data_IF_700671210881
#
_entry.id   IF_700671210881
#
_cell.length_a   1.000
_cell.length_b   1.000
_cell.length_c   1.000
_cell.angle_alpha   90.00
_cell.angle_beta   90.00
_cell.angle_gamma   90.00
#
_symmetry.space_group_name_H-M   'P 1'
#
loop_
_entity.id
_entity.type
_entity.pdbx_description
1 polymer ?
#
# COMPACT_ATOMS: atom_id res chain seq x y z
N UNK A 1 12.70 51.01 21.39
CA UNK A 1 13.13 51.59 20.17
C UNK A 1 11.66 51.52 19.11
N UNK A 2 11.51 52.57 19.07
CA UNK A 2 10.01 52.40 17.69
C UNK A 2 10.44 52.75 16.17
N UNK A 3 9.86 52.07 15.40
CA UNK A 3 9.98 51.68 13.65
C UNK A 3 9.25 52.94 13.53
N UNK A 4 9.10 53.66 12.63
CA UNK A 4 8.53 54.46 11.96
C UNK A 4 8.65 54.14 10.64
N UNK A 5 7.38 53.40 10.08
CA UNK A 5 6.76 53.02 9.01
C UNK A 5 5.89 53.86 8.47
N UNK A 6 5.97 55.11 7.27
CA UNK A 6 5.06 55.94 7.28
C UNK A 6 3.90 55.91 7.72
N UNK A 7 3.43 57.32 8.05
CA UNK A 7 1.93 58.19 8.72
C UNK A 7 1.37 57.68 10.16
N UNK A 8 2.09 58.71 10.91
CA UNK A 8 1.80 58.73 12.50
C UNK A 8 1.70 57.64 13.51
N UNK A 9 1.16 56.25 13.03
CA UNK A 9 1.53 54.66 13.59
C UNK A 9 2.78 54.52 13.87
N UNK A 10 3.54 54.37 15.21
CA UNK A 10 4.67 53.78 15.51
C UNK A 10 4.57 52.61 15.42
N UNK A 11 4.93 51.47 14.92
CA UNK A 11 4.90 50.07 15.24
C UNK A 11 6.20 49.86 16.91
N UNK A 12 5.88 49.14 17.28
CA UNK A 12 7.10 48.71 18.67
C UNK A 12 8.00 47.30 17.95
N UNK A 13 8.88 47.18 18.08
CA UNK A 13 9.62 46.25 17.76
C UNK A 13 9.08 45.43 18.71
N UNK A 14 8.30 45.05 19.25
CA UNK A 14 7.92 44.23 20.36
C UNK A 14 7.02 43.08 19.24
N UNK A 15 5.82 44.19 19.03
CA UNK A 15 4.65 43.78 17.34
C UNK A 15 5.49 42.98 16.78
N UNK A 16 6.10 43.79 15.86
CA UNK A 16 6.98 43.59 15.29
C UNK A 16 7.95 41.43 15.75
N UNK A 17 8.31 41.22 16.19
CA UNK A 17 8.84 40.32 16.90
C UNK A 17 7.67 39.10 16.96
N UNK A 18 6.18 39.70 18.04
CA UNK A 18 5.82 38.91 18.16
C UNK A 18 5.18 38.24 16.91
N UNK A 19 4.69 39.20 15.94
CA UNK A 19 4.09 38.84 14.51
C UNK A 19 4.81 37.56 14.32
N UNK A 20 6.36 37.79 13.86
CA UNK A 20 7.15 36.71 13.09
C UNK A 20 7.00 35.37 14.17
N UNK A 21 7.38 35.86 15.62
CA UNK A 21 7.07 35.03 16.39
C UNK A 21 5.91 34.03 15.61
N UNK A 22 4.80 34.20 15.38
CA UNK A 22 3.89 34.02 15.20
C UNK A 22 3.49 32.93 13.93
N UNK A 23 4.55 34.12 13.03
CA UNK A 23 4.53 33.72 11.35
C UNK A 23 5.45 32.02 11.47
N UNK A 24 6.53 32.23 12.41
CA UNK A 24 7.42 30.95 12.44
C UNK A 24 6.38 29.79 13.55
N UNK A 25 6.06 30.22 14.51
CA UNK A 25 5.19 29.29 14.64
C UNK A 25 4.02 28.48 13.78
N UNK A 26 3.38 29.08 13.08
CA UNK A 26 2.39 28.77 11.93
C UNK A 26 3.27 27.60 10.85
N UNK A 27 4.27 28.19 10.88
CA UNK A 27 5.21 28.07 9.53
C UNK A 27 5.98 26.30 9.87
N UNK A 28 5.96 26.32 11.45
CA UNK A 28 6.74 25.31 11.90
C UNK A 28 5.62 24.07 12.34
N UNK A 29 4.20 24.87 12.66
CA UNK A 29 3.39 23.68 12.98
C UNK A 29 2.96 22.88 11.69
N UNK A 30 2.43 23.58 10.57
CA UNK A 30 2.58 23.50 9.10
C UNK A 30 3.22 22.40 8.72
N UNK A 31 4.34 22.30 8.59
CA UNK A 31 6.26 21.21 8.41
C UNK A 31 5.51 20.03 9.21
N UNK A 32 5.24 20.54 9.99
CA UNK A 32 5.34 19.38 11.10
C UNK A 32 3.96 18.49 11.08
N UNK A 33 2.72 18.86 11.12
CA UNK A 33 1.75 18.08 10.63
C UNK A 33 1.90 17.72 8.92
N UNK A 34 2.16 18.17 7.62
CA UNK A 34 2.59 17.69 6.53
C UNK A 34 3.20 16.48 6.94
N UNK A 35 4.90 16.15 7.52
CA UNK A 35 5.61 15.25 8.03
C UNK A 35 5.07 14.13 8.30
N UNK A 36 4.14 14.46 9.37
CA UNK A 36 3.38 13.73 10.16
C UNK A 36 2.97 12.60 9.25
N UNK A 37 1.70 13.50 8.32
CA UNK A 37 0.87 12.64 7.11
C UNK A 37 1.57 11.92 5.98
N UNK A 38 2.54 12.32 5.70
CA UNK A 38 3.65 11.86 4.48
C UNK A 38 3.90 10.85 5.76
N UNK A 39 4.68 10.37 6.96
CA UNK A 39 5.16 9.72 7.73
C UNK A 39 3.74 8.01 7.78
N UNK A 40 2.60 8.73 8.28
CA UNK A 40 1.22 8.04 8.49
C UNK A 40 1.23 6.90 6.89
N UNK A 41 0.94 7.74 5.71
CA UNK A 41 0.70 7.36 4.89
C UNK A 41 1.84 6.11 4.45
N UNK A 42 3.36 6.89 4.42
CA UNK A 42 4.03 5.53 4.02
C UNK A 42 3.99 4.12 5.01
N UNK A 43 3.78 4.21 6.53
CA UNK A 43 3.69 3.26 6.93
C UNK A 43 2.36 2.55 7.13
N UNK A 44 1.18 3.09 6.66
CA UNK A 44 0.19 2.67 6.43
C UNK A 44 0.01 1.40 4.90
N UNK A 45 0.81 1.93 3.91
CA UNK A 45 1.07 1.07 2.54
C UNK A 45 2.03 0.29 3.09
N UNK A 46 2.67 0.56 3.68
CA UNK A 46 3.87 -0.59 4.34
C UNK A 46 3.50 -1.57 4.94
N UNK A 47 2.65 -1.58 5.29
CA UNK A 47 1.88 -2.51 6.52
C UNK A 47 1.18 -3.32 5.82
N UNK A 48 0.05 -2.92 4.85
CA UNK A 48 -0.35 -3.10 4.16
C UNK A 48 0.52 -3.95 3.01
N UNK A 49 1.21 -3.66 2.36
CA UNK A 49 2.33 -3.94 1.32
C UNK A 49 3.04 -5.03 2.05
N UNK A 50 3.51 -5.35 3.27
CA UNK A 50 3.85 -6.71 3.81
C UNK A 50 2.74 -7.63 4.23
N UNK A 51 1.24 -7.25 4.53
CA UNK A 51 0.02 -8.28 5.00
C UNK A 51 -0.32 -8.86 3.39
N UNK A 52 -0.23 -7.54 1.86
CA UNK A 52 -0.35 -8.50 0.82
C UNK A 52 0.82 -9.87 0.37
N UNK A 53 1.95 -9.43 0.68
CA UNK A 53 3.47 -10.61 0.00
C UNK A 53 2.65 -11.72 0.95
N UNK A 54 2.42 -11.71 2.06
CA UNK A 54 2.35 -12.89 3.32
C UNK A 54 0.90 -13.46 2.49
N UNK A 55 -0.40 -12.67 2.25
CA UNK A 55 -1.36 -13.59 1.65
C UNK A 55 -1.37 -14.10 0.30
N UNK A 56 0.03 -13.74 -0.61
CA UNK A 56 -0.09 -13.73 -1.58
C UNK A 56 1.30 -15.26 -2.14
N UNK A 57 1.89 -15.10 -1.11
CA UNK A 57 2.72 -16.38 -0.45
C UNK A 57 1.92 -17.52 0.01
N UNK A 58 0.78 -17.43 1.08
CA UNK A 58 -0.20 -18.26 1.18
C UNK A 58 -1.41 -18.75 0.14
N UNK A 59 -1.56 -17.97 -0.80
CA UNK A 59 -2.20 -18.44 -2.42
C UNK A 59 -1.58 -19.32 -2.75
N UNK A 60 -0.10 -19.29 -3.36
CA UNK A 60 0.66 -19.87 -3.41
C UNK A 60 1.04 -21.25 -2.94
N UNK A 61 1.21 -21.21 -1.41
CA UNK A 61 1.12 -22.69 -0.99
C UNK A 61 -0.54 -23.74 -1.33
N UNK A 62 -1.24 -22.68 -1.70
CA UNK A 62 -2.28 -23.66 -1.65
C UNK A 62 -2.49 -24.62 -3.42
N UNK A 63 -1.90 -23.41 -3.71
CA UNK A 63 -1.68 -23.99 -5.49
C UNK A 63 -1.10 -25.03 -5.16
N UNK A 64 0.20 -25.22 -4.93
CA UNK A 64 0.88 -26.15 -4.75
C UNK A 64 0.21 -27.33 -3.98
N UNK A 65 0.02 -26.95 -2.72
CA UNK A 65 -0.96 -28.06 -2.24
C UNK A 65 -1.69 -28.69 -2.85
N UNK A 66 -2.42 -27.86 -3.78
CA UNK A 66 -4.05 -28.47 -4.88
C UNK A 66 -2.75 -29.18 -5.72
N UNK A 67 -1.91 -28.83 -6.59
CA UNK A 67 -1.31 -29.33 -7.63
C UNK A 67 -0.58 -30.55 -7.87
N UNK A 68 0.66 -30.22 -6.51
CA UNK A 68 1.64 -31.10 -6.56
C UNK A 68 1.17 -32.10 -5.71
N UNK A 69 0.68 -31.36 -4.23
CA UNK A 69 0.83 -32.20 -3.04
C UNK A 69 -0.39 -33.33 -3.56
N UNK A 70 -1.55 -32.80 -4.13
CA UNK A 70 -3.07 -33.42 -4.41
C UNK A 70 -3.81 -33.94 -3.22
N UNK A 71 -3.34 -32.12 -2.63
CA UNK A 71 -3.95 -32.32 -1.26
C UNK A 71 -5.27 -31.21 -1.22
N UNK A 72 -6.82 -32.00 -1.69
CA UNK A 72 -7.95 -31.24 -1.83
C UNK A 72 -8.66 -30.75 -0.07
N UNK A 73 -7.56 -30.68 1.01
CA UNK A 73 -8.21 -29.53 2.00
C UNK A 73 -7.39 -28.54 2.33
N UNK A 74 -6.01 -28.70 2.10
CA UNK A 74 -5.03 -27.51 2.49
C UNK A 74 -5.09 -26.80 0.91
N UNK A 75 -5.33 -27.53 0.25
CA UNK A 75 -5.89 -27.36 -1.52
C UNK A 75 -6.27 -27.03 -2.18
N UNK A 76 -7.86 -26.61 -1.08
CA UNK A 76 -9.22 -26.23 -1.58
C UNK A 76 -9.36 -25.23 -1.98
N UNK A 77 -10.06 -25.07 -3.55
CA UNK A 77 -10.06 -24.09 -4.13
C UNK A 77 -11.20 -23.02 -3.54
N UNK A 78 -11.91 -23.04 -2.73
CA UNK A 78 -12.46 -22.30 -1.31
C UNK A 78 -11.32 -21.27 -0.79
N UNK A 79 -10.04 -22.15 -0.31
CA UNK A 79 -9.59 -21.30 0.36
C UNK A 79 -8.65 -20.46 -0.66
N UNK A 80 -8.10 -20.58 -1.68
CA UNK A 80 -7.69 -20.04 -2.64
C UNK A 80 -8.88 -18.82 -3.09
N UNK A 81 -9.72 -18.79 -2.94
CA UNK A 81 -11.12 -17.89 -3.65
C UNK A 81 -10.78 -16.61 -2.32
N UNK A 82 -11.07 -17.30 -0.90
CA UNK A 82 -10.82 -16.90 0.05
C UNK A 82 -9.19 -15.50 0.07
N UNK A 83 -8.17 -15.81 -0.08
CA UNK A 83 -7.24 -15.35 -0.17
C UNK A 83 -7.39 -14.55 -1.41
N UNK A 84 -7.32 -14.45 -2.67
CA UNK A 84 -8.12 -13.85 -3.76
C UNK A 84 -8.48 -12.45 -3.54
N UNK A 85 -9.49 -12.71 -2.74
CA UNK A 85 -10.33 -11.09 -2.20
C UNK A 85 -9.90 -10.91 -1.81
N UNK A 86 -9.14 -11.16 -0.63
CA UNK A 86 -8.69 -10.56 0.58
C UNK A 86 -7.52 -9.82 0.19
N UNK A 87 -6.44 -10.53 -1.59
CA UNK A 87 -5.33 -9.62 -1.93
C UNK A 87 -5.79 -8.48 -2.19
N UNK A 88 -7.46 -8.65 -3.18
CA UNK A 88 -7.97 -7.10 -3.85
C UNK A 88 -8.65 -6.31 -2.99
N UNK A 89 -8.84 -6.81 -1.43
CA UNK A 89 -9.92 -5.56 -0.50
C UNK A 89 -8.21 -4.85 -0.01
N UNK A 90 -6.84 -5.67 0.33
CA UNK A 90 -5.73 -4.81 0.73
C UNK A 90 -5.23 -3.75 -0.23
N UNK A 91 -5.42 -4.43 -0.88
CA UNK A 91 -5.21 -3.41 -2.31
C UNK A 91 -5.00 -1.85 -2.45
N UNK A 92 -6.48 -2.03 -1.90
CA UNK A 92 -7.55 -0.25 -1.93
C UNK A 92 -6.93 0.99 -1.20
N UNK A 93 -5.75 0.26 0.13
CA UNK A 93 -5.25 1.04 0.67
C UNK A 93 -3.38 1.59 0.13
N UNK A 94 -3.35 0.98 -1.03
CA UNK A 94 -1.99 0.92 -1.72
C UNK A 94 -1.86 2.16 -2.78
N UNK A 95 -1.16 1.92 -3.73
CA UNK A 95 -0.99 2.33 -4.55
C UNK A 95 -1.97 1.98 -6.20
N UNK A 96 -2.66 2.28 -7.08
CA UNK A 96 -3.18 2.06 -7.86
C UNK A 96 -2.49 1.07 -8.72
N UNK A 97 -1.48 1.15 -9.28
CA UNK A 97 -0.82 -0.05 -9.44
C UNK A 97 -0.63 -1.46 -8.96
N UNK A 98 -0.81 -1.12 -7.74
CA UNK A 98 -1.03 -2.86 -7.37
C UNK A 98 -2.26 -3.29 -7.21
N UNK A 99 -3.57 -2.25 -6.88
CA UNK A 99 -4.88 -2.59 -7.31
C UNK A 99 -5.20 -3.20 -8.83
N UNK A 100 -4.20 -2.61 -9.45
CA UNK A 100 -4.62 -3.35 -11.07
C UNK A 100 -3.97 -4.50 -11.16
N UNK A 101 -2.61 -4.78 -10.36
CA UNK A 101 -2.36 -6.14 -10.10
C UNK A 101 -3.09 -7.23 -9.91
N UNK A 102 -3.55 -6.40 -8.83
CA UNK A 102 -4.24 -7.61 -7.99
C UNK A 102 -5.87 -8.33 -8.62
N UNK A 103 -6.40 -7.00 -9.18
CA UNK A 103 -7.43 -7.38 -9.88
C UNK A 103 -6.99 -8.44 -11.16
N UNK A 104 -5.91 -7.99 -11.90
CA UNK A 104 -5.43 -8.97 -12.40
C UNK A 104 -5.18 -10.18 -12.03
N UNK A 105 -4.64 -10.34 -11.29
CA UNK A 105 -4.59 -12.30 -10.17
C UNK A 105 -5.81 -12.39 -9.84
N UNK A 106 -6.65 -11.89 -9.34
CA UNK A 106 -8.08 -11.89 -9.28
C UNK A 106 -9.40 -12.75 -10.54
N UNK A 107 -8.98 -12.32 -11.50
CA UNK A 107 -9.17 -12.68 -13.15
C UNK A 107 -8.52 -13.55 -13.29
N UNK A 108 -7.35 -13.86 -13.56
CA UNK A 108 -6.90 -14.89 -13.71
C UNK A 108 -7.31 -16.31 -12.57
N UNK A 109 -7.15 -15.86 -11.47
CA UNK A 109 -7.72 -16.90 -10.78
C UNK A 109 -9.03 -17.19 -11.25
N UNK A 110 -10.30 -16.56 -11.39
CA UNK A 110 -11.70 -16.45 -11.89
C UNK A 110 -11.72 -17.80 -13.17
N UNK A 111 -10.38 -17.55 -13.92
CA UNK A 111 -10.54 -18.33 -15.03
C UNK A 111 -9.90 -19.75 -14.79
N UNK A 112 -8.98 -20.15 -14.02
CA UNK A 112 -8.24 -20.95 -14.13
C UNK A 112 -8.28 -21.89 -12.29
N UNK A 113 -9.13 -21.43 -11.58
CA UNK A 113 -9.59 -21.96 -10.45
C UNK A 113 -10.27 -23.46 -10.32
N UNK A 114 -11.20 -23.74 -11.23
CA UNK A 114 -11.29 -25.31 -11.73
C UNK A 114 -10.36 -26.28 -12.05
N UNK A 115 -9.27 -25.68 -12.87
CA UNK A 115 -8.13 -26.57 -13.50
C UNK A 115 -6.76 -26.46 -12.48
N UNK A 116 -7.19 -25.85 -11.60
CA UNK A 116 -5.68 -25.63 -11.32
C UNK A 116 -5.56 -26.72 -10.32
N UNK A 117 -6.08 -27.86 -10.00
CA UNK A 117 -5.12 -29.07 -9.26
C UNK A 117 -5.10 -29.98 -10.39
N UNK A 118 -5.58 -29.90 -12.07
CA UNK A 118 -5.50 -31.04 -12.53
C UNK A 118 -5.01 -30.58 -13.98
N UNK A 119 -4.60 -29.27 -13.83
CA UNK A 119 -3.90 -28.90 -15.29
C UNK A 119 -2.43 -27.96 -14.68
N UNK A 120 -1.48 -28.00 -14.93
CA UNK A 120 -0.19 -27.75 -14.52
C UNK A 120 -0.06 -26.38 -14.98
N UNK A 121 -0.55 -26.42 -16.87
CA UNK A 121 -1.01 -24.85 -17.30
C UNK A 121 -1.40 -23.99 -16.41
N UNK A 122 -2.96 -24.67 -15.97
CA UNK A 122 -3.77 -23.75 -14.74
C UNK A 122 -2.99 -22.77 -13.91
N UNK A 123 -2.33 -23.92 -13.15
CA UNK A 123 -1.38 -23.99 -12.11
C UNK A 123 -0.34 -22.84 -12.30
N UNK A 124 0.80 -22.58 -13.35
CA UNK A 124 1.90 -22.12 -13.76
C UNK A 124 0.94 -20.74 -14.14
N UNK A 125 -0.04 -20.60 -14.79
CA UNK A 125 -0.54 -19.42 -15.01
C UNK A 125 -0.67 -18.36 -13.90
N UNK A 126 -1.30 -19.16 -12.88
CA UNK A 126 -1.60 -18.19 -11.54
C UNK A 126 -0.47 -18.33 -10.44
N UNK A 127 0.69 -18.92 -10.63
CA UNK A 127 1.71 -18.69 -9.47
C UNK A 127 2.67 -17.18 -10.28
N UNK A 128 2.05 -17.26 -12.05
CA UNK A 128 3.16 -15.94 -12.87
C UNK A 128 2.47 -14.86 -12.35
N UNK A 129 1.24 -14.93 -12.21
CA UNK A 129 0.03 -13.57 -11.59
C UNK A 129 0.18 -13.64 -9.94
N UNK A 130 1.14 -14.24 -9.27
CA UNK A 130 1.39 -14.22 -8.04
C UNK A 130 3.15 -13.68 -8.02
N UNK A 131 3.63 -13.75 -8.50
CA UNK A 131 4.76 -13.37 -8.92
C UNK A 131 5.19 -11.78 -9.42
N UNK A 132 4.38 -11.91 -10.57
CA UNK A 132 4.13 -10.12 -10.81
C UNK A 132 3.49 -9.32 -9.87
N UNK A 133 2.47 -9.69 -9.22
CA UNK A 133 2.07 -9.14 -8.60
C UNK A 133 2.86 -8.79 -7.32
N UNK A 134 3.56 -10.03 -7.04
CA UNK A 134 4.34 -10.04 -5.95
C UNK A 134 5.69 -8.57 -6.20
N UNK A 135 6.30 -8.79 -7.13
CA UNK A 135 7.18 -8.20 -7.84
C UNK A 135 7.18 -6.21 -7.81
N UNK A 136 5.43 -6.03 -7.92
CA UNK A 136 5.27 -4.82 -8.02
C UNK A 136 5.26 -4.51 -6.82
N UNK A 137 4.27 -5.43 -5.90
CA UNK A 137 4.22 -4.69 -4.07
C UNK A 137 5.74 -4.69 -4.09
N UNK A 138 6.85 -5.28 -4.14
CA UNK A 138 8.56 -4.99 -3.63
C UNK A 138 8.73 -3.85 -4.19
N UNK A 139 8.13 -3.36 -5.23
CA UNK A 139 8.40 -2.50 -5.98
C UNK A 139 8.16 -1.00 -5.51
N UNK A 140 6.99 -1.02 -5.12
CA UNK A 140 6.59 -0.06 -4.18
C UNK A 140 6.94 0.76 -2.73
N UNK A 141 6.95 -1.21 -2.12
CA UNK A 141 8.20 -0.78 -0.90
C UNK A 141 9.15 0.07 -0.93
N UNK A 142 10.04 -0.09 -2.40
CA UNK A 142 10.90 0.18 -2.57
C UNK A 142 11.16 2.08 -2.16
N UNK A 143 9.89 2.36 -2.75
CA UNK A 143 9.87 3.75 -3.41
C UNK A 143 9.49 4.79 -1.87
N UNK A 144 8.91 3.78 -0.60
CA UNK A 144 8.27 4.23 0.37
C UNK A 144 9.92 5.17 1.17
N UNK A 145 9.55 6.22 1.50
CA UNK A 145 10.34 6.71 2.75
C UNK A 145 10.23 6.92 4.07
#
# INVERSE_FOLDING_TARGET
MKVSISGTETISIFQLTAVFSMLFALVGFSYNVWRMEITEYNNNVRSASFELLLQLSELESIIYAAHYDQDIIQGSPRKGWVKVNLIADLSVVTEPEIQAATERLKANWQLNWESVASDENSAMQVVEKIDDTRLQVRQLLSTLE
#
